data_IF_474492696545
#
_entry.id   IF_474492696545
#
_cell.length_a   1.000
_cell.length_b   1.000
_cell.length_c   1.000
_cell.angle_alpha   90.00
_cell.angle_beta   90.00
_cell.angle_gamma   90.00
#
_symmetry.space_group_name_H-M   'P 1'
#
loop_
_entity.id
_entity.type
_entity.pdbx_description
1 polymer ?
#
# COMPACT_ATOMS: atom_id res chain seq x y z
N UNK A 1 6.61 109.10 5.65
CA UNK A 1 5.69 107.63 5.13
C UNK A 1 5.52 107.10 6.36
N UNK A 2 4.18 107.21 6.73
CA UNK A 2 3.58 106.61 8.64
C UNK A 2 3.41 104.79 7.67
N UNK A 3 4.22 104.16 8.74
CA UNK A 3 3.73 102.66 8.29
C UNK A 3 2.57 102.70 9.49
N UNK A 4 1.87 101.32 8.63
CA UNK A 4 0.70 100.84 9.21
C UNK A 4 0.67 99.90 9.92
N UNK A 5 0.76 100.50 11.44
CA UNK A 5 1.00 98.89 12.69
C UNK A 5 -0.14 98.27 11.89
N UNK A 6 0.46 96.66 12.03
CA UNK A 6 -1.02 95.43 12.40
C UNK A 6 -1.42 95.46 13.86
N UNK A 7 -2.86 95.19 13.61
CA UNK A 7 -3.62 95.60 14.70
C UNK A 7 -3.10 93.81 15.24
N UNK A 8 -3.11 93.49 16.81
CA UNK A 8 -3.26 92.76 18.03
C UNK A 8 -4.23 92.04 17.83
N UNK A 9 -3.78 90.57 16.99
CA UNK A 9 -4.46 89.24 16.99
C UNK A 9 -5.62 89.49 18.38
N UNK A 10 -6.53 89.15 18.28
CA UNK A 10 -7.86 88.92 19.49
C UNK A 10 -7.28 87.95 20.29
N UNK A 11 -7.23 87.67 22.35
CA UNK A 11 -6.97 87.05 22.85
C UNK A 11 -8.28 85.92 22.43
N UNK A 12 -7.99 84.41 22.33
CA UNK A 12 -8.37 83.45 22.76
C UNK A 12 -8.99 83.64 23.93
N UNK A 13 -10.51 83.50 24.41
CA UNK A 13 -10.71 83.41 25.66
C UNK A 13 -10.74 82.34 26.32
N UNK A 14 -9.44 81.97 27.31
CA UNK A 14 -9.26 80.66 27.61
C UNK A 14 -10.57 80.11 28.40
N UNK A 15 -11.72 80.67 29.32
CA UNK A 15 -12.70 80.05 29.94
C UNK A 15 -14.21 80.42 28.76
N UNK A 16 -14.52 79.66 27.72
CA UNK A 16 -15.68 79.10 27.81
C UNK A 16 -16.44 78.34 29.03
N UNK A 17 -17.64 78.61 29.18
CA UNK A 17 -18.50 77.92 29.93
C UNK A 17 -18.28 76.14 29.35
N UNK A 18 -17.48 76.28 27.79
CA UNK A 18 -18.13 74.64 27.26
C UNK A 18 -16.74 74.12 27.46
N UNK A 19 -15.74 74.99 28.17
CA UNK A 19 -14.11 74.21 28.15
C UNK A 19 -14.15 73.17 28.98
N UNK A 20 -14.87 73.02 30.10
CA UNK A 20 -14.78 71.79 31.31
C UNK A 20 -15.85 70.54 30.65
N UNK A 21 -16.90 70.78 29.79
CA UNK A 21 -17.54 70.05 29.10
C UNK A 21 -17.04 69.56 28.04
N UNK A 22 -16.28 69.90 27.28
CA UNK A 22 -15.06 69.06 26.38
C UNK A 22 -14.30 68.61 26.44
N UNK A 23 -13.40 68.44 27.68
CA UNK A 23 -12.42 68.06 28.37
C UNK A 23 -12.72 66.87 29.23
N UNK A 24 -14.45 66.85 29.72
CA UNK A 24 -14.82 65.55 30.57
C UNK A 24 -14.87 64.46 29.05
N UNK A 25 -15.94 65.66 28.04
CA UNK A 25 -16.36 64.78 26.99
C UNK A 25 -15.55 63.70 25.99
N UNK A 26 -14.01 64.60 25.66
CA UNK A 26 -12.50 64.22 25.32
C UNK A 26 -11.90 63.01 26.16
N UNK A 27 -12.13 62.53 28.03
CA UNK A 27 -11.73 62.26 28.83
C UNK A 27 -12.18 60.75 29.03
N UNK A 28 -13.68 60.73 28.09
CA UNK A 28 -14.79 59.73 28.39
C UNK A 28 -13.99 58.87 26.55
N UNK A 29 -14.06 59.50 25.67
CA UNK A 29 -13.67 59.13 24.34
C UNK A 29 -12.40 58.77 24.33
N UNK A 30 -11.50 59.21 25.21
CA UNK A 30 -9.88 58.78 25.20
C UNK A 30 -10.37 57.10 26.07
N UNK A 31 -10.93 57.30 27.11
CA UNK A 31 -10.88 56.34 27.90
C UNK A 31 -11.76 55.34 27.35
N UNK A 32 -12.89 55.05 26.64
CA UNK A 32 -13.45 54.43 25.87
C UNK A 32 -11.92 53.43 24.60
N UNK A 33 -11.60 54.57 24.26
CA UNK A 33 -10.75 54.13 23.29
C UNK A 33 -9.49 53.21 23.57
N UNK A 34 -8.92 53.36 24.50
CA UNK A 34 -8.47 52.53 25.72
C UNK A 34 -8.79 51.52 25.80
N UNK A 35 -9.92 51.32 26.75
CA UNK A 35 -10.60 50.06 27.18
C UNK A 35 -11.12 49.29 26.02
N UNK A 36 -11.29 50.04 24.44
CA UNK A 36 -11.67 48.93 23.60
C UNK A 36 -9.99 48.29 22.75
N UNK A 37 -8.96 48.84 23.39
CA UNK A 37 -7.75 48.43 22.81
C UNK A 37 -7.65 47.22 23.50
N UNK A 38 -7.89 46.83 24.78
CA UNK A 38 -7.67 45.56 25.78
C UNK A 38 -8.36 44.73 25.30
N UNK A 39 -9.57 45.21 24.72
CA UNK A 39 -10.71 43.80 24.31
C UNK A 39 -9.97 43.10 23.25
N UNK A 40 -9.36 43.70 21.73
CA UNK A 40 -8.65 43.21 21.24
C UNK A 40 -7.81 42.43 21.50
N UNK A 41 -7.81 41.07 20.96
CA UNK A 41 -6.62 39.50 21.02
C UNK A 41 -6.13 39.36 19.85
N UNK A 42 -4.81 39.36 19.38
CA UNK A 42 -3.67 38.42 18.32
C UNK A 42 -4.53 37.37 19.17
N UNK A 43 -4.69 37.00 18.06
CA UNK A 43 -5.16 34.94 17.42
C UNK A 43 -4.28 34.80 16.35
N UNK A 44 -3.64 33.14 16.49
CA UNK A 44 -3.43 32.70 14.94
C UNK A 44 -4.18 31.78 14.66
N UNK A 45 -5.01 31.83 13.67
CA UNK A 45 -5.17 30.67 12.74
C UNK A 45 -4.60 30.14 11.68
N UNK A 46 -4.25 29.03 11.98
CA UNK A 46 -3.57 27.81 11.19
C UNK A 46 -4.67 26.73 10.18
N UNK A 47 -5.00 27.29 9.06
CA UNK A 47 -5.85 26.72 8.27
C UNK A 47 -5.32 25.07 7.77
N UNK A 48 -4.93 23.76 7.47
CA UNK A 48 -3.79 22.99 7.00
C UNK A 48 -2.49 23.58 6.96
N UNK A 49 -2.03 24.16 7.80
CA UNK A 49 -0.63 24.52 7.86
C UNK A 49 -0.04 26.03 8.19
N UNK A 50 -1.36 26.60 6.80
CA UNK A 50 -0.82 28.18 6.76
C UNK A 50 -1.67 28.90 7.91
N UNK A 51 -0.33 29.61 8.44
CA UNK A 51 -0.80 30.77 9.68
C UNK A 51 -0.54 31.86 8.88
N UNK A 52 -2.27 32.49 9.84
CA UNK A 52 -2.52 33.94 9.80
C UNK A 52 -2.85 34.27 11.20
N UNK A 53 -2.02 35.50 11.33
CA UNK A 53 -2.19 36.20 12.35
C UNK A 53 -3.51 37.30 12.10
N UNK A 54 -4.65 37.23 13.50
CA UNK A 54 -5.95 37.90 12.87
C UNK A 54 -6.15 38.46 14.73
N UNK A 55 -6.33 39.86 13.92
CA UNK A 55 -6.62 41.09 15.54
C UNK A 55 -8.35 40.90 15.36
N UNK A 56 -8.81 40.47 16.58
CA UNK A 56 -10.10 40.42 16.92
C UNK A 56 -10.37 40.74 18.25
N UNK A 57 -12.10 41.65 18.16
CA UNK A 57 -12.94 41.42 19.66
C UNK A 57 -13.81 40.17 19.40
N UNK A 58 -13.41 38.97 20.04
CA UNK A 58 -14.30 37.90 19.93
C UNK A 58 -14.09 37.22 21.37
N UNK A 59 -15.21 36.61 21.55
CA UNK A 59 -15.45 35.63 22.66
C UNK A 59 -14.99 34.63 22.78
N UNK A 60 -15.16 33.60 21.43
CA UNK A 60 -15.20 32.45 21.35
C UNK A 60 -14.45 31.88 19.86
N UNK A 61 -13.96 30.72 19.60
CA UNK A 61 -13.22 30.29 18.51
C UNK A 61 -14.09 30.56 17.34
N UNK A 62 -15.46 30.43 17.39
CA UNK A 62 -16.16 30.56 16.49
C UNK A 62 -16.41 32.22 15.79
N UNK A 63 -16.41 32.88 17.05
CA UNK A 63 -16.37 34.20 16.36
C UNK A 63 -15.22 35.14 15.57
N UNK A 64 -14.06 34.56 16.04
CA UNK A 64 -12.23 34.31 15.46
C UNK A 64 -12.47 33.90 14.04
N UNK A 65 -12.87 32.72 13.94
CA UNK A 65 -12.67 32.02 12.52
C UNK A 65 -14.24 32.81 11.50
N UNK A 66 -15.15 33.14 11.80
CA UNK A 66 -15.97 34.37 11.44
C UNK A 66 -15.54 35.44 10.49
N UNK A 67 -14.62 36.33 11.76
CA UNK A 67 -14.18 37.32 11.59
C UNK A 67 -12.82 37.22 10.37
N UNK A 68 -11.90 35.81 10.58
CA UNK A 68 -11.05 35.25 9.50
C UNK A 68 -11.42 35.04 8.12
N UNK A 69 -12.69 35.42 8.20
CA UNK A 69 -13.73 34.82 6.67
C UNK A 69 -13.51 33.03 6.45
N UNK A 70 -13.00 32.46 7.67
CA UNK A 70 -12.89 30.56 7.99
C UNK A 70 -14.03 30.06 7.53
N UNK A 71 -14.78 29.62 6.46
CA UNK A 71 -16.00 28.62 6.67
C UNK A 71 -15.79 27.45 7.35
N UNK A 72 -16.39 26.88 8.19
CA UNK A 72 -16.12 25.13 8.90
C UNK A 72 -17.02 24.45 8.19
N UNK A 73 -16.66 22.95 7.23
CA UNK A 73 -17.40 22.67 6.98
C UNK A 73 -17.54 21.08 7.34
N UNK A 74 -19.11 20.65 6.90
CA UNK A 74 -19.12 18.88 7.64
C UNK A 74 -17.88 18.46 8.11
N UNK A 75 -17.25 17.69 8.68
CA UNK A 75 -16.02 16.54 9.02
C UNK A 75 -14.88 17.27 9.20
N UNK A 76 -14.46 19.03 8.91
CA UNK A 76 -13.72 19.78 9.65
C UNK A 76 -13.40 19.48 10.88
N UNK A 77 -12.27 20.01 11.24
CA UNK A 77 -11.86 19.79 12.64
C UNK A 77 -11.30 20.79 13.59
N UNK A 78 -11.72 21.47 14.04
CA UNK A 78 -11.19 22.81 14.50
C UNK A 78 -10.90 22.38 15.93
N UNK A 79 -9.40 22.87 16.79
CA UNK A 79 -8.79 22.80 17.80
C UNK A 79 -8.22 24.15 18.48
N UNK A 80 -8.80 24.69 19.91
CA UNK A 80 -9.59 24.61 20.41
C UNK A 80 -11.43 24.42 19.75
N UNK A 81 -12.15 23.70 20.47
CA UNK A 81 -13.08 23.77 20.22
C UNK A 81 -14.31 24.71 20.19
N UNK A 82 -14.81 24.76 18.87
CA UNK A 82 -16.12 26.05 17.96
C UNK A 82 -16.64 26.72 19.43
N UNK A 83 -17.12 26.38 20.34
CA UNK A 83 -17.98 27.31 21.58
C UNK A 83 -16.84 27.75 22.58
N UNK A 84 -15.29 26.90 22.52
CA UNK A 84 -14.36 27.24 23.64
C UNK A 84 -14.18 28.89 23.85
N UNK A 85 -13.91 29.46 24.70
CA UNK A 85 -13.17 31.01 24.87
C UNK A 85 -12.07 31.14 24.27
N UNK A 86 -11.75 32.18 23.69
CA UNK A 86 -10.41 32.73 22.84
C UNK A 86 -9.14 33.23 23.95
N UNK A 87 -8.21 33.38 24.40
CA UNK A 87 -7.36 34.29 24.89
C UNK A 87 -6.63 34.94 24.45
N UNK A 88 -5.82 36.19 23.94
CA UNK A 88 -4.79 36.62 23.95
C UNK A 88 -3.76 35.58 23.27
N UNK A 89 -3.56 35.72 22.13
CA UNK A 89 -1.89 34.75 21.93
C UNK A 89 -2.14 33.62 21.93
N UNK A 90 -4.02 33.06 21.43
CA UNK A 90 -4.46 31.76 21.25
C UNK A 90 -4.13 31.14 19.77
N UNK A 91 -4.06 30.26 19.69
CA UNK A 91 -3.38 29.41 18.39
C UNK A 91 -4.86 28.57 17.94
N UNK A 92 -5.39 29.46 16.76
CA UNK A 92 -6.49 27.67 16.34
C UNK A 92 -6.17 27.08 15.40
N UNK A 93 -6.15 25.69 15.58
CA UNK A 93 -6.28 25.30 14.38
C UNK A 93 -7.04 24.59 13.60
N UNK A 94 -7.51 24.66 12.15
CA UNK A 94 -8.76 24.22 11.35
C UNK A 94 -7.93 23.12 10.29
N UNK A 95 -8.31 22.03 10.61
CA UNK A 95 -7.79 20.99 9.51
C UNK A 95 -9.43 20.43 8.84
N UNK A 96 -9.30 21.00 7.38
CA UNK A 96 -10.42 20.43 6.11
C UNK A 96 -10.40 19.09 5.70
N UNK A 97 -11.77 18.62 5.94
CA UNK A 97 -12.29 17.55 5.45
C UNK A 97 -11.59 17.32 4.19
N UNK A 98 -11.18 16.19 3.62
CA UNK A 98 -10.89 15.70 2.57
C UNK A 98 -11.56 14.85 1.65
N UNK A 99 -12.38 14.58 0.75
CA UNK A 99 -13.22 13.42 0.81
C UNK A 99 -12.16 12.39 0.19
N UNK A 100 -12.11 10.86 0.50
CA UNK A 100 -11.51 9.94 -0.23
C UNK A 100 -11.95 8.74 -0.90
N UNK A 101 -12.25 8.68 -2.05
CA UNK A 101 -12.48 7.13 -2.15
C UNK A 101 -11.09 6.44 -2.72
N UNK A 102 -11.41 5.33 -1.60
CA UNK A 102 -10.57 4.26 -1.51
C UNK A 102 -10.60 2.49 -1.90
N UNK A 103 -10.10 2.17 -2.68
CA UNK A 103 -10.18 0.96 -2.95
C UNK A 103 -9.06 0.04 -2.21
N UNK A 104 -9.61 -0.98 -1.61
CA UNK A 104 -8.88 -1.63 -0.96
C UNK A 104 -8.94 -3.13 -1.75
N UNK A 105 -7.97 -3.59 -1.78
CA UNK A 105 -8.02 -5.44 -2.59
C UNK A 105 -9.64 -5.36 -3.83
N UNK A 106 -9.81 -4.08 -4.23
CA UNK A 106 -10.68 -4.05 -5.11
C UNK A 106 -12.05 -4.17 -4.59
N UNK A 107 -12.21 -3.59 -3.45
CA UNK A 107 -13.53 -3.01 -2.96
C UNK A 107 -13.57 -2.19 -2.30
N UNK A 108 -14.29 -1.02 -3.05
CA UNK A 108 -14.38 0.66 -2.92
C UNK A 108 -15.47 1.06 -1.71
N UNK A 109 -14.88 2.14 -1.20
CA UNK A 109 -15.53 2.95 0.17
C UNK A 109 -15.17 4.29 0.15
N UNK A 110 -15.96 5.22 0.39
CA UNK A 110 -16.01 6.86 0.41
C UNK A 110 -15.67 7.09 1.98
N UNK A 111 -14.29 7.79 2.16
CA UNK A 111 -14.01 8.23 3.58
C UNK A 111 -13.89 9.76 3.47
N UNK A 112 -13.70 10.48 4.44
CA UNK A 112 -13.16 11.92 4.80
C UNK A 112 -12.22 11.72 5.82
N UNK A 113 -11.08 12.54 5.47
CA UNK A 113 -9.96 12.40 5.96
C UNK A 113 -9.25 14.02 6.64
N UNK A 114 -8.62 14.10 7.47
CA UNK A 114 -8.43 15.30 7.64
C UNK A 114 -6.95 15.89 7.35
N UNK A 115 -5.77 14.62 6.97
CA UNK A 115 -4.53 15.03 6.68
C UNK A 115 -4.11 15.58 5.47
N UNK A 116 -3.13 16.43 4.66
CA UNK A 116 -3.17 16.89 3.61
C UNK A 116 -2.16 15.95 2.97
N UNK A 117 -1.58 14.65 3.40
CA UNK A 117 -0.96 14.14 2.45
C UNK A 117 -1.24 12.87 2.59
N UNK A 118 -1.14 12.05 1.62
CA UNK A 118 -1.24 10.50 1.29
C UNK A 118 -0.84 9.91 2.51
N UNK A 119 0.30 9.61 3.02
CA UNK A 119 0.50 8.91 4.27
C UNK A 119 -0.10 8.88 4.99
N UNK A 120 -0.55 10.57 6.06
CA UNK A 120 -1.24 10.71 6.67
C UNK A 120 -2.56 9.97 6.75
N UNK A 121 -3.04 10.15 5.65
CA UNK A 121 -5.01 9.90 5.34
C UNK A 121 -4.71 8.90 5.30
N UNK A 122 -3.89 7.68 4.94
CA UNK A 122 -3.66 6.27 4.98
C UNK A 122 -3.38 6.24 6.72
N UNK A 123 -3.26 6.35 7.37
CA UNK A 123 -2.69 6.37 8.71
C UNK A 123 -3.54 6.68 9.27
N UNK A 124 -4.79 7.67 9.43
CA UNK A 124 -5.99 8.03 9.66
C UNK A 124 -6.97 6.80 9.63
N UNK A 125 -6.71 6.15 8.78
CA UNK A 125 -7.62 4.92 8.12
C UNK A 125 -6.86 3.78 8.33
N UNK A 126 -6.10 3.85 9.26
CA UNK A 126 -5.33 2.28 10.07
C UNK A 126 -4.30 1.73 8.60
N UNK A 127 -4.30 2.21 7.57
CA UNK A 127 -3.58 1.43 6.31
C UNK A 127 -1.94 2.12 6.55
N UNK A 128 -1.45 1.18 7.21
CA UNK A 128 -0.14 1.91 7.51
C UNK A 128 0.99 1.33 5.88
N UNK A 129 2.14 1.87 5.68
CA UNK A 129 2.80 0.93 4.87
C UNK A 129 3.82 -0.35 5.08
N UNK A 130 3.46 -0.46 5.94
CA UNK A 130 4.00 -1.91 6.45
C UNK A 130 2.32 -3.43 5.85
N UNK A 131 1.50 -2.41 6.51
CA UNK A 131 0.22 -3.39 5.64
C UNK A 131 0.02 -3.85 4.72
N UNK A 132 0.68 -3.10 3.11
CA UNK A 132 0.06 -2.81 2.23
C UNK A 132 0.74 -1.52 1.61
N UNK A 133 0.44 -0.98 0.10
CA UNK A 133 0.80 -0.14 -0.73
C UNK A 133 -0.05 0.73 -1.34
N UNK A 134 0.37 1.45 -1.55
CA UNK A 134 -0.83 2.37 -2.08
C UNK A 134 -0.47 2.75 -3.68
N UNK A 135 -1.58 3.52 -4.28
CA UNK A 135 -0.99 3.81 -5.26
C UNK A 135 -0.77 5.25 -5.96
N UNK A 136 -0.56 5.94 -4.67
CA UNK A 136 0.26 7.01 -5.17
C UNK A 136 1.40 7.46 -3.66
N UNK A 137 2.64 8.41 -4.28
CA UNK A 137 3.17 8.28 -2.74
C UNK A 137 2.76 8.75 -1.38
N UNK A 138 3.21 8.39 -0.48
CA UNK A 138 3.34 9.09 0.63
C UNK A 138 3.11 10.67 0.79
N UNK A 139 4.21 11.23 0.06
CA UNK A 139 4.33 12.88 0.44
C UNK A 139 3.16 13.72 -0.49
N UNK A 140 2.62 12.91 -1.40
CA UNK A 140 1.46 13.13 -2.47
C UNK A 140 0.16 14.13 -1.95
N UNK A 141 -0.03 15.46 -2.25
CA UNK A 141 -1.37 16.39 -1.58
C UNK A 141 -2.47 15.55 -1.85
N UNK A 142 -3.11 15.78 -0.55
CA UNK A 142 -4.39 14.98 -0.76
C UNK A 142 -5.62 16.51 -1.04
N UNK A 143 -5.93 16.65 -2.33
CA UNK A 143 -6.77 17.91 -2.53
C UNK A 143 -8.08 17.85 -1.93
N UNK A 144 -8.26 19.01 -1.49
CA UNK A 144 -10.08 19.29 -1.15
C UNK A 144 -11.20 18.63 -2.00
N UNK A 145 -10.55 19.13 -3.22
CA UNK A 145 -12.28 18.24 -4.50
C UNK A 145 -12.39 16.75 -3.68
N UNK A 146 -11.57 16.08 -3.33
CA UNK A 146 -10.87 14.44 -3.15
C UNK A 146 -10.06 13.99 -4.14
N UNK A 147 -9.80 12.69 -3.65
CA UNK A 147 -8.98 12.08 -4.24
C UNK A 147 -9.34 10.55 -4.21
N UNK A 148 -9.15 9.55 -5.52
CA UNK A 148 -9.12 8.53 -5.89
C UNK A 148 -7.69 7.58 -5.37
N UNK A 149 -8.35 6.90 -4.41
CA UNK A 149 -6.83 5.71 -3.54
C UNK A 149 -6.69 4.64 -3.91
N UNK A 150 -6.33 3.72 -4.06
CA UNK A 150 -6.18 1.91 -4.34
C UNK A 150 -4.47 1.84 -3.31
N UNK A 151 -5.59 0.95 -2.38
CA UNK A 151 -4.10 0.07 -1.34
C UNK A 151 -4.47 -1.46 -1.24
N UNK A 152 -3.22 -1.78 -1.75
CA UNK A 152 -3.21 -3.31 -1.67
C UNK A 152 -2.18 -3.75 -0.79
N UNK A 153 -3.12 -4.91 0.06
CA UNK A 153 -2.74 -4.98 1.28
C UNK A 153 -1.85 -6.23 0.82
N UNK A 154 -0.26 -6.30 1.57
CA UNK A 154 1.05 -7.59 1.95
C UNK A 154 0.06 -8.04 3.02
N UNK A 155 0.49 -9.62 1.90
CA UNK A 155 0.14 -10.71 2.32
C UNK A 155 1.28 -11.97 1.89
N UNK A 156 0.90 -12.79 2.65
CA UNK A 156 1.89 -14.02 2.60
C UNK A 156 1.53 -15.29 1.68
N UNK A 157 2.34 -15.50 0.94
CA UNK A 157 1.77 -16.62 -0.11
C UNK A 157 2.66 -17.73 0.14
N UNK A 158 2.25 -19.16 -0.61
CA UNK A 158 3.01 -19.80 -0.49
C UNK A 158 3.29 -20.57 -1.77
N UNK A 159 4.38 -20.68 -2.17
CA UNK A 159 4.04 -20.99 -4.16
C UNK A 159 4.93 -22.88 -3.33
N UNK A 160 4.21 -23.22 -4.87
CA UNK A 160 4.29 -25.21 -3.98
C UNK A 160 4.71 -25.65 -5.60
N UNK A 161 6.30 -26.23 -5.99
CA UNK A 161 6.32 -26.66 -7.24
C UNK A 161 6.89 -28.31 -7.25
N UNK A 162 6.00 -29.37 -6.99
CA UNK A 162 7.23 -30.73 -5.93
C UNK A 162 7.05 -30.24 -4.53
N UNK A 163 8.21 -30.71 -4.29
CA UNK A 163 8.90 -30.59 -3.06
C UNK A 163 9.05 -28.84 -2.04
N UNK A 164 9.55 -28.25 -3.24
CA UNK A 164 10.04 -26.82 -3.42
C UNK A 164 8.73 -25.95 -2.62
N UNK A 165 8.79 -25.27 -1.58
CA UNK A 165 8.27 -24.53 -1.55
C UNK A 165 8.54 -22.69 -0.71
N UNK A 166 8.30 -21.98 -1.56
CA UNK A 166 8.86 -20.87 -1.39
C UNK A 166 7.56 -19.76 -0.62
N UNK A 167 7.78 -19.16 0.44
CA UNK A 167 7.10 -18.23 0.83
C UNK A 167 7.33 -16.85 0.36
N UNK A 168 6.67 -15.66 0.81
CA UNK A 168 6.99 -14.78 -0.12
C UNK A 168 5.64 -13.74 0.59
N UNK A 169 5.94 -12.46 0.88
CA UNK A 169 5.22 -11.59 1.17
C UNK A 169 5.20 -11.18 -0.21
N UNK A 170 3.64 -10.11 -0.97
CA UNK A 170 3.48 -9.60 -1.92
C UNK A 170 2.34 -8.89 -2.01
N UNK A 171 1.89 -7.95 -2.84
CA UNK A 171 1.16 -6.59 -2.78
C UNK A 171 0.31 -7.24 -4.16
N UNK A 172 0.78 -8.15 -4.70
CA UNK A 172 0.55 -8.10 -6.19
C UNK A 172 -0.96 -8.82 -6.50
N UNK A 173 -2.00 -8.20 -7.38
CA UNK A 173 -3.05 -8.27 -7.81
C UNK A 173 -3.73 -9.99 -8.40
N UNK A 174 -2.48 -10.67 -8.83
CA UNK A 174 -2.76 -11.91 -9.84
C UNK A 174 -2.18 -12.97 -8.84
N UNK A 175 -2.48 -14.11 -9.05
CA UNK A 175 -1.44 -15.54 -8.82
C UNK A 175 -0.27 -15.75 -10.05
N UNK A 176 -0.46 -15.22 -11.26
CA UNK A 176 0.24 -14.81 -12.27
C UNK A 176 1.59 -13.87 -11.97
N UNK A 177 1.52 -12.99 -11.36
CA UNK A 177 1.90 -11.92 -11.11
C UNK A 177 2.86 -12.22 -9.92
N UNK A 178 2.12 -12.86 -8.75
CA UNK A 178 3.02 -13.83 -7.72
C UNK A 178 4.14 -14.61 -8.23
N UNK A 179 4.22 -15.51 -9.34
CA UNK A 179 4.72 -16.67 -9.99
C UNK A 179 5.59 -15.49 -10.66
N UNK A 180 5.86 -14.55 -11.32
CA UNK A 180 6.59 -13.84 -11.75
C UNK A 180 7.28 -12.97 -10.87
N UNK A 181 6.96 -12.51 -9.83
CA UNK A 181 7.44 -12.17 -9.00
C UNK A 181 8.90 -13.39 -8.45
N UNK A 182 8.72 -14.22 -8.33
CA UNK A 182 9.18 -15.29 -7.97
C UNK A 182 10.31 -16.20 -8.92
N UNK A 183 10.05 -15.98 -10.33
CA UNK A 183 10.61 -16.64 -11.26
C UNK A 183 10.64 -17.86 -11.49
N UNK A 184 9.06 -18.08 -11.73
CA UNK A 184 8.69 -19.79 -11.58
C UNK A 184 8.16 -19.58 -12.92
N UNK A 185 8.77 -20.62 -14.12
CA UNK A 185 8.65 -20.65 -15.05
C UNK A 185 7.95 -21.25 -15.35
N UNK A 186 6.71 -21.16 -16.19
CA UNK A 186 5.23 -21.95 -16.59
C UNK A 186 5.39 -22.06 -17.72
N UNK A 187 6.22 -22.99 -18.68
CA UNK A 187 5.48 -23.48 -19.78
C UNK A 187 4.45 -23.90 -20.16
N UNK A 188 4.13 -23.89 -21.33
CA UNK A 188 2.46 -23.93 -21.77
C UNK A 188 1.96 -26.05 -21.30
N UNK A 189 0.51 -25.61 -20.87
CA UNK A 189 0.10 -26.75 -20.40
C UNK A 189 0.31 -26.99 -18.87
N UNK A 190 0.83 -26.13 -18.23
CA UNK A 190 1.28 -25.82 -16.80
C UNK A 190 -0.19 -25.63 -16.01
N UNK A 191 -0.74 -26.56 -14.92
CA UNK A 191 -1.99 -26.86 -14.37
C UNK A 191 -1.13 -25.17 -12.96
N UNK A 192 -2.15 -24.69 -12.61
CA UNK A 192 -1.64 -23.81 -11.31
C UNK A 192 -3.13 -23.66 -10.85
N UNK A 193 -2.94 -24.08 -9.59
CA UNK A 193 -3.97 -23.98 -8.49
C UNK A 193 -3.67 -23.01 -7.62
N UNK A 194 -4.71 -21.62 -7.34
CA UNK A 194 -5.55 -21.10 -7.87
C UNK A 194 -5.32 -20.60 -9.37
N UNK A 195 -6.38 -20.40 -9.87
CA UNK A 195 -6.19 -19.79 -11.44
C UNK A 195 -4.98 -18.23 -11.52
N UNK A 196 -4.81 -18.50 -12.58
CA UNK A 196 -3.72 -17.43 -13.02
C UNK A 196 -4.22 -15.87 -12.86
N UNK A 197 -5.31 -15.88 -12.79
CA UNK A 197 -6.43 -14.26 -12.63
C UNK A 197 -6.75 -14.23 -11.73
N UNK A 198 -6.86 -15.31 -10.67
CA UNK A 198 -7.76 -15.21 -9.30
C UNK A 198 -6.73 -13.95 -8.37
N UNK A 199 -6.77 -13.70 -7.31
CA UNK A 199 -6.71 -12.91 -6.45
C UNK A 199 -6.10 -13.71 -5.36
N UNK A 200 -4.99 -13.65 -5.32
CA UNK A 200 -4.30 -14.86 -3.54
C UNK A 200 -4.49 -14.00 -2.60
N UNK A 201 -5.44 -14.51 -1.58
CA UNK A 201 -5.58 -13.79 -0.63
C UNK A 201 -4.43 -14.27 0.33
N UNK A 202 -4.57 -13.79 1.84
CA UNK A 202 -3.51 -14.45 2.71
C UNK A 202 -3.57 -15.92 3.04
N UNK A 203 -2.00 -16.22 3.36
CA UNK A 203 -2.22 -17.74 3.20
C UNK A 203 -2.33 -18.74 2.04
N UNK A 204 -2.52 -18.16 1.01
CA UNK A 204 -3.09 -18.72 -0.33
C UNK A 204 -1.92 -19.77 -1.02
N UNK A 205 -2.02 -20.91 -0.81
CA UNK A 205 -0.95 -21.99 -0.99
C UNK A 205 -1.18 -22.12 -2.80
N UNK A 206 0.09 -21.71 -3.44
CA UNK A 206 0.36 -21.91 -4.92
C UNK A 206 0.50 -22.70 -5.78
N UNK A 207 -0.39 -23.50 -5.94
CA UNK A 207 0.44 -24.98 -6.54
C UNK A 207 0.59 -25.22 -7.88
N UNK A 208 1.91 -25.33 -8.28
CA UNK A 208 2.62 -25.45 -10.29
C UNK A 208 2.46 -27.04 -10.25
N UNK A 209 1.61 -27.39 -11.19
CA UNK A 209 1.79 -28.96 -11.54
C UNK A 209 2.37 -28.86 -12.98
N UNK A 210 2.97 -30.08 -13.58
CA UNK A 210 2.80 -30.11 -14.94
C UNK A 210 3.01 -30.58 -15.49
N UNK A 211 2.22 -30.41 -17.00
CA UNK A 211 1.41 -31.39 -17.43
C UNK A 211 1.81 -32.31 -17.89
N UNK A 212 0.69 -33.58 -18.01
CA UNK A 212 0.60 -34.26 -18.51
C UNK A 212 0.62 -34.40 -19.99
N UNK A 213 1.37 -34.49 -21.05
CA UNK A 213 1.13 -33.98 -21.90
C UNK A 213 0.80 -35.36 -23.16
N UNK A 214 0.96 -36.22 -22.87
CA UNK A 214 0.43 -37.73 -23.51
C UNK A 214 0.44 -38.47 -22.49
N UNK A 215 -0.82 -39.29 -22.80
CA UNK A 215 -1.20 -40.41 -22.42
C UNK A 215 -0.23 -41.26 -22.86
N UNK A 216 0.12 -42.26 -21.57
CA UNK A 216 1.04 -43.50 -21.77
C UNK A 216 0.39 -44.94 -22.52
N UNK A 217 0.92 -45.56 -23.18
CA UNK A 217 0.78 -46.30 -24.15
C UNK A 217 0.77 -47.57 -22.99
N UNK A 218 -0.32 -48.39 -23.25
CA UNK A 218 -0.75 -49.90 -22.26
C UNK A 218 -0.09 -50.79 -22.61
N UNK A 219 0.89 -50.89 -23.47
CA UNK A 219 2.25 -51.82 -23.96
C UNK A 219 3.01 -51.10 -22.34
N UNK A 220 3.38 -49.73 -22.70
CA UNK A 220 4.46 -49.08 -21.69
C UNK A 220 3.89 -49.40 -20.10
N UNK A 221 2.67 -49.26 -19.55
CA UNK A 221 1.72 -49.19 -18.20
C UNK A 221 2.23 -50.65 -17.67
N UNK A 222 2.23 -51.89 -18.36
CA UNK A 222 2.71 -53.28 -18.17
C UNK A 222 4.06 -53.53 -17.77
N UNK A 223 5.02 -53.16 -18.02
CA UNK A 223 6.18 -53.26 -18.01
C UNK A 223 6.90 -53.07 -16.26
N UNK A 224 7.55 -53.59 -15.97
CA UNK A 224 8.19 -53.86 -14.41
C UNK A 224 8.74 -52.76 -13.87
N UNK A 225 8.00 -50.86 -13.94
CA UNK A 225 8.85 -50.08 -13.33
C UNK A 225 8.87 -50.07 -11.71
N UNK A 226 8.77 -50.72 -12.09
CA UNK A 226 8.94 -50.71 -9.71
C UNK A 226 10.41 -51.56 -9.70
N UNK A 227 10.66 -52.76 -10.61
CA UNK A 227 11.91 -53.64 -10.49
C UNK A 227 12.89 -52.41 -11.12
N UNK A 228 13.02 -51.94 -11.94
CA UNK A 228 13.52 -50.35 -12.88
C UNK A 228 13.82 -49.32 -11.76
N UNK A 229 12.89 -48.75 -11.02
CA UNK A 229 13.15 -48.05 -9.80
C UNK A 229 14.26 -48.82 -8.38
N UNK A 230 13.68 -50.16 -8.31
CA UNK A 230 14.78 -50.66 -7.16
C UNK A 230 15.84 -50.57 -7.46
N UNK A 231 16.21 -51.46 -8.59
CA UNK A 231 17.44 -51.51 -9.06
C UNK A 231 18.40 -50.06 -9.65
N UNK A 232 17.41 -48.99 -9.68
CA UNK A 232 18.01 -47.61 -10.49
C UNK A 232 18.66 -46.89 -8.51
N UNK A 233 17.70 -46.88 -7.93
CA UNK A 233 18.09 -45.90 -6.54
C UNK A 233 17.85 -46.82 -5.18
N UNK A 234 17.25 -48.19 -5.21
CA UNK A 234 16.36 -48.58 -4.42
C UNK A 234 15.16 -47.79 -3.86
N UNK A 235 14.21 -47.51 -4.98
CA UNK A 235 13.23 -47.12 -5.34
C UNK A 235 12.59 -45.75 -4.16
N UNK A 236 13.77 -44.91 -3.98
CA UNK A 236 14.27 -44.14 -3.59
C UNK A 236 13.75 -42.42 -4.76
N UNK A 237 12.74 -41.80 -4.20
CA UNK A 237 12.14 -40.51 -5.30
C UNK A 237 13.21 -39.22 -4.54
N UNK A 238 13.93 -39.68 -3.42
CA UNK A 238 15.00 -38.61 -2.96
C UNK A 238 16.43 -38.72 -3.55
N UNK A 239 16.63 -39.42 -4.27
CA UNK A 239 17.91 -40.21 -4.35
C UNK A 239 19.01 -39.25 -5.05
N UNK A 240 19.98 -38.98 -5.44
CA UNK A 240 21.13 -38.01 -6.24
C UNK A 240 22.80 -38.74 -6.30
N UNK A 241 22.91 -39.17 -7.61
CA UNK A 241 24.21 -39.34 -7.72
C UNK A 241 25.06 -39.10 -8.09
N UNK A 242 26.11 -37.86 -7.96
CA UNK A 242 26.83 -37.00 -8.11
C UNK A 242 27.64 -37.77 -9.30
N UNK A 243 28.28 -39.09 -9.43
CA UNK A 243 28.78 -39.22 -10.58
C UNK A 243 28.42 -39.05 -12.01
N UNK A 244 27.20 -38.88 -11.96
CA UNK A 244 26.66 -38.66 -13.47
C UNK A 244 25.20 -37.62 -13.49
N UNK A 245 25.45 -36.62 -12.31
CA UNK A 245 24.45 -35.90 -11.55
C UNK A 245 22.60 -36.10 -11.82
N UNK A 246 22.57 -37.68 -11.75
CA UNK A 246 21.47 -38.36 -11.82
C UNK A 246 20.25 -38.34 -10.57
N UNK A 247 19.49 -37.88 -10.60
CA UNK A 247 18.20 -37.54 -9.49
C UNK A 247 16.89 -38.41 -9.46
N UNK A 248 16.26 -38.83 -8.35
CA UNK A 248 15.25 -39.50 -8.38
C UNK A 248 15.12 -41.33 -8.38
N UNK A 249 14.13 -41.44 -8.14
CA UNK A 249 14.15 -43.19 -8.32
C UNK A 249 14.49 -43.77 -10.25
N UNK A 250 14.77 -43.31 -10.89
CA UNK A 250 14.44 -43.93 -12.12
C UNK A 250 16.26 -42.79 -13.00
N UNK A 251 16.82 -42.06 -12.01
CA UNK A 251 18.67 -41.82 -12.40
C UNK A 251 18.44 -40.82 -13.45
N UNK A 252 17.36 -40.07 -13.37
CA UNK A 252 17.36 -38.71 -14.30
C UNK A 252 18.68 -37.62 -14.49
N UNK A 253 19.18 -37.76 -15.57
CA UNK A 253 19.87 -36.83 -15.77
C UNK A 253 18.66 -35.43 -15.99
N UNK A 254 19.30 -34.00 -15.46
CA UNK A 254 18.77 -32.37 -15.63
C UNK A 254 18.29 -32.37 -17.31
N UNK A 255 18.85 -32.66 -17.99
CA UNK A 255 18.24 -32.64 -19.86
C UNK A 255 17.26 -33.66 -19.84
N UNK A 256 16.90 -34.80 -19.17
CA UNK A 256 16.58 -36.27 -19.56
C UNK A 256 15.46 -35.43 -19.20
N UNK A 257 15.18 -35.44 -17.96
CA UNK A 257 13.72 -34.64 -17.21
C UNK A 257 13.02 -33.40 -17.63
N UNK A 258 14.36 -32.68 -18.21
CA UNK A 258 13.82 -31.60 -19.08
C UNK A 258 12.88 -31.79 -20.41
N UNK A 259 13.41 -33.01 -21.35
CA UNK A 259 12.84 -33.01 -22.53
C UNK A 259 11.82 -33.88 -21.99
N UNK A 260 11.24 -34.47 -21.16
CA UNK A 260 10.17 -35.26 -21.15
C UNK A 260 8.99 -34.15 -20.27
N UNK A 261 9.81 -32.96 -19.99
CA UNK A 261 8.43 -31.95 -19.16
C UNK A 261 8.70 -31.76 -17.98
N UNK A 262 9.59 -32.39 -17.28
CA UNK A 262 9.61 -32.23 -15.82
C UNK A 262 9.97 -30.89 -15.58
N UNK A 263 10.24 -29.77 -14.32
CA UNK A 263 9.96 -29.24 -13.63
C UNK A 263 11.03 -29.11 -12.43
N UNK A 264 12.25 -28.09 -12.67
CA UNK A 264 13.28 -28.44 -11.22
C UNK A 264 13.65 -29.74 -11.20
N UNK A 265 14.43 -30.44 -10.33
CA UNK A 265 14.71 -31.50 -9.60
C UNK A 265 13.58 -32.71 -9.83
N UNK A 266 13.90 -33.98 -10.60
CA UNK A 266 13.25 -34.99 -10.40
C UNK A 266 13.21 -35.07 -9.03
N UNK A 267 13.83 -35.80 -7.69
CA UNK A 267 13.12 -35.75 -7.01
C UNK A 267 12.96 -34.39 -5.88
N UNK A 268 12.31 -33.77 -6.10
CA UNK A 268 11.48 -32.44 -6.09
C UNK A 268 9.87 -33.09 -6.21
N UNK A 269 10.00 -34.22 -7.06
CA UNK A 269 8.71 -34.32 -7.06
C UNK A 269 8.11 -36.08 -6.30
N UNK A 270 6.45 -35.78 -6.69
CA UNK A 270 6.23 -37.02 -5.62
C UNK A 270 6.25 -38.69 -7.00
N UNK A 271 7.00 -39.68 -6.77
CA UNK A 271 6.88 -41.07 -7.05
C UNK A 271 6.31 -40.62 -8.53
N UNK A 272 4.62 -40.96 -8.18
CA UNK A 272 4.12 -41.22 -9.65
C UNK A 272 4.47 -40.15 -11.00
N UNK A 273 4.86 -39.05 -10.49
CA UNK A 273 5.42 -37.72 -11.33
C UNK A 273 6.48 -38.64 -11.60
N UNK A 274 7.55 -38.93 -11.10
CA UNK A 274 8.80 -39.54 -11.32
C UNK A 274 8.45 -41.06 -12.39
N UNK A 275 7.95 -41.19 -12.18
CA UNK A 275 7.54 -42.78 -13.18
C UNK A 275 6.72 -42.22 -14.44
N UNK A 276 5.68 -41.41 -14.48
CA UNK A 276 4.81 -40.60 -15.52
C UNK A 276 5.82 -40.41 -16.38
N UNK A 277 7.17 -39.24 -16.08
CA UNK A 277 7.85 -39.00 -17.00
C UNK A 277 9.20 -40.29 -17.35
N UNK A 278 9.59 -40.79 -16.70
CA UNK A 278 10.32 -42.29 -17.28
C UNK A 278 9.47 -43.45 -18.19
N UNK A 279 8.25 -43.48 -17.91
CA UNK A 279 6.98 -43.65 -19.43
C UNK A 279 7.42 -43.30 -19.99
N UNK A 280 7.13 -42.24 -20.36
CA UNK A 280 7.16 -40.94 -21.46
C UNK A 280 8.76 -40.70 -21.97
N UNK A 281 9.49 -40.90 -21.16
CA UNK A 281 11.64 -41.11 -21.79
C UNK A 281 11.17 -42.58 -22.95
N UNK A 282 10.90 -43.74 -22.02
CA UNK A 282 10.72 -44.93 -22.91
C UNK A 282 9.75 -44.79 -24.42
N UNK A 283 9.10 -44.25 -24.21
CA UNK A 283 8.34 -44.13 -25.31
C UNK A 283 8.67 -42.69 -26.34
N UNK A 284 9.38 -42.10 -25.50
CA UNK A 284 10.16 -40.50 -26.66
C UNK A 284 11.45 -41.52 -26.93
N UNK A 285 11.89 -42.38 -26.85
CA UNK A 285 13.23 -42.98 -27.55
C UNK A 285 12.60 -44.69 -28.07
N UNK A 286 11.34 -44.84 -27.75
CA UNK A 286 10.79 -45.87 -28.98
C UNK A 286 11.51 -46.96 -28.37
N UNK A 287 11.49 -47.44 -27.20
CA UNK A 287 12.24 -48.69 -27.01
C UNK A 287 13.69 -48.78 -27.02
N UNK A 288 14.14 -48.16 -27.57
CA UNK A 288 15.68 -47.70 -27.34
C UNK A 288 16.36 -47.34 -25.86
N UNK A 289 15.79 -48.08 -24.50
CA UNK A 289 15.91 -47.75 -23.44
C UNK A 289 17.12 -48.09 -22.96
N UNK A 290 17.64 -49.20 -23.55
CA UNK A 290 19.09 -49.57 -22.99
C UNK A 290 20.05 -48.15 -22.48
N UNK A 291 20.09 -47.24 -23.99
CA UNK A 291 21.21 -45.79 -23.93
C UNK A 291 20.73 -45.17 -22.41
N UNK A 292 19.46 -45.31 -21.71
CA UNK A 292 18.89 -44.39 -20.51
C UNK A 292 18.57 -45.09 -19.58
N UNK A 293 19.01 -46.62 -19.31
CA UNK A 293 19.09 -47.62 -18.23
C UNK A 293 20.11 -48.73 -18.69
N UNK A 294 21.27 -48.38 -18.73
CA UNK A 294 22.41 -49.45 -19.46
C UNK A 294 22.35 -50.52 -18.58
N UNK A 295 22.12 -50.41 -17.39
CA UNK A 295 22.41 -51.07 -16.17
C UNK A 295 21.77 -52.09 -15.87
N UNK A 296 20.34 -51.12 -15.98
CA UNK A 296 18.99 -51.77 -14.91
C UNK A 296 17.89 -51.95 -15.95
N UNK A 297 18.15 -51.63 -16.92
CA UNK A 297 17.12 -51.36 -17.78
C UNK A 297 16.23 -52.74 -18.14
N UNK A 298 16.96 -53.69 -18.38
CA UNK A 298 16.14 -55.17 -18.29
C UNK A 298 15.66 -55.71 -17.42
N UNK A 299 15.69 -54.82 -16.11
CA UNK A 299 14.01 -54.89 -15.07
C UNK A 299 13.40 -54.94 -15.06
N UNK A 300 12.88 -53.93 -16.66
CA UNK A 300 11.37 -53.58 -17.05
C UNK A 300 10.58 -54.83 -17.58
N UNK A 301 11.55 -55.81 -17.58
CA UNK A 301 11.01 -57.36 -18.54
C UNK A 301 11.02 -58.44 -17.85
N UNK A 302 11.12 -58.47 -16.68
CA UNK A 302 11.40 -59.59 -15.69
C UNK A 302 12.53 -60.82 -15.90
#
# INVERSE_FOLDING_TARGET
>A
MRGKRRAPRPAIPWRSPWTPVVCLAGAVAFGALVAVSFLVKEVAVVVDGDRTEVRVVAATVREVLADAGVSVGRGDVVRPAMPESVTDGATIEVRRARPITLTVDGRTTRHLVTATNVGDALAELDLTPTAGQASAPPDDAVPLSGMELSFYTRRKVYVVAGTSRISSRTTARTVREVLKQKGVPLRRGYVVSPPLRSFPADGTIITVTPPRTMPVRPDVLRLDWAALAECESHSDPEAYNPDGPYYGMYGFSMPMWEAVGGMGLPSSWPPEEQTYRAQLLYQQVDGRWRRQWPSCGDSLFG
#
